data_IF_368380447903
#
_entry.id   IF_368380447903
#
_cell.length_a   1.000
_cell.length_b   1.000
_cell.length_c   1.000
_cell.angle_alpha   90.00
_cell.angle_beta   90.00
_cell.angle_gamma   90.00
#
_symmetry.space_group_name_H-M   'P 1'
#
loop_
_entity.id
_entity.type
_entity.pdbx_description
1 polymer ?
#
# COMPACT_ATOMS: atom_id res chain seq x y z
N UNK A 1 -3.38 7.32 41.53
CA UNK A 1 -4.30 8.34 40.83
C UNK A 1 -4.77 9.59 41.83
N UNK A 2 -5.24 9.05 43.14
CA UNK A 2 -5.48 9.81 44.45
C UNK A 2 -5.15 11.33 44.83
N UNK A 3 -4.43 11.85 43.96
CA UNK A 3 -3.71 12.97 43.82
C UNK A 3 -4.02 13.91 42.29
N UNK A 4 -4.34 13.51 41.05
CA UNK A 4 -3.90 14.65 40.02
C UNK A 4 -5.12 14.96 39.96
N UNK A 5 -5.49 16.32 39.33
CA UNK A 5 -6.33 16.59 38.93
C UNK A 5 -6.94 16.52 37.38
N UNK A 6 -8.26 16.14 37.12
CA UNK A 6 -9.01 15.76 36.07
C UNK A 6 -7.99 16.08 34.92
N UNK A 7 -7.59 17.47 34.91
CA UNK A 7 -7.41 18.23 33.85
C UNK A 7 -5.55 17.78 33.47
N UNK A 8 -5.35 17.72 35.46
CA UNK A 8 -3.56 17.03 35.30
C UNK A 8 -3.58 15.61 34.15
N UNK A 9 -4.31 14.70 34.58
CA UNK A 9 -4.79 13.28 34.27
C UNK A 9 -4.79 13.64 32.18
N UNK A 10 -5.69 14.43 31.44
CA UNK A 10 -6.27 14.25 31.11
C UNK A 10 -4.77 15.04 30.01
N UNK A 11 -4.19 15.77 30.36
CA UNK A 11 -2.48 16.52 29.56
C UNK A 11 -1.63 15.30 29.58
N UNK A 12 -1.87 14.61 30.59
CA UNK A 12 -0.58 13.54 30.90
C UNK A 12 -1.34 12.86 29.76
N UNK A 13 -2.34 12.06 29.57
CA UNK A 13 -2.56 11.21 28.59
C UNK A 13 -2.29 11.48 27.43
N UNK A 14 -3.19 12.99 26.59
CA UNK A 14 -2.70 13.71 25.53
C UNK A 14 -0.92 13.61 25.31
N UNK A 15 -0.12 13.96 25.85
CA UNK A 15 0.79 13.79 26.10
C UNK A 15 1.32 12.86 26.11
N UNK A 16 1.66 11.69 26.44
CA UNK A 16 1.93 10.06 26.27
C UNK A 16 1.13 9.37 25.00
N UNK A 17 -0.10 10.06 24.39
CA UNK A 17 -0.50 9.73 23.35
C UNK A 17 0.27 10.34 22.07
N UNK A 18 0.15 11.68 22.21
CA UNK A 18 1.16 12.44 21.23
C UNK A 18 2.69 11.62 20.87
N UNK A 19 3.14 11.40 21.84
CA UNK A 19 4.66 10.62 21.91
C UNK A 19 5.05 9.36 21.13
N UNK A 20 3.21 9.16 20.80
CA UNK A 20 3.67 7.42 20.05
C UNK A 20 3.86 7.86 18.67
N UNK A 21 4.12 6.57 18.04
CA UNK A 21 4.36 6.82 16.54
C UNK A 21 2.83 6.95 16.11
N UNK A 22 2.60 7.22 14.51
CA UNK A 22 1.56 7.20 13.74
C UNK A 22 0.81 5.42 13.75
N UNK A 23 1.62 4.68 13.64
CA UNK A 23 1.32 3.23 13.84
C UNK A 23 0.43 2.85 15.18
N UNK A 24 1.13 3.00 15.99
CA UNK A 24 1.25 2.69 17.55
C UNK A 24 -0.14 3.56 17.85
N UNK A 25 -0.80 4.65 17.38
CA UNK A 25 -2.07 5.37 17.53
C UNK A 25 -2.77 5.24 16.57
N UNK A 26 -2.80 4.51 15.41
CA UNK A 26 -3.69 3.76 14.42
C UNK A 26 -3.95 2.34 15.56
N UNK A 27 -3.22 1.66 16.24
CA UNK A 27 -3.11 0.07 16.85
C UNK A 27 -3.95 0.78 17.98
N UNK A 28 -4.40 1.88 18.82
CA UNK A 28 -5.07 2.32 19.83
C UNK A 28 -6.53 2.73 19.56
N UNK A 29 -6.43 3.54 18.26
CA UNK A 29 -7.72 3.98 17.14
C UNK A 29 -8.72 2.53 16.91
N UNK A 30 -7.94 1.78 16.47
CA UNK A 30 -8.64 0.48 16.19
C UNK A 30 -8.22 -0.73 16.43
N UNK A 31 -7.92 -0.55 18.17
CA UNK A 31 -7.67 -1.23 18.83
C UNK A 31 -8.63 -3.19 18.96
N UNK A 32 -10.01 -3.22 18.44
CA UNK A 32 -11.19 -3.83 18.10
C UNK A 32 -10.23 -4.55 17.16
N UNK A 33 -10.33 -3.88 15.92
CA UNK A 33 -9.95 -4.87 14.94
C UNK A 33 -8.40 -4.98 14.35
N UNK A 34 -7.23 -4.41 15.29
CA UNK A 34 -6.31 -4.56 15.51
C UNK A 34 -6.30 -6.08 16.37
N UNK A 35 -7.02 -6.21 17.00
CA UNK A 35 -7.07 -7.39 18.35
C UNK A 35 -7.58 -8.97 17.68
N UNK A 36 -9.00 -8.69 16.88
CA UNK A 36 -9.35 -9.52 15.92
C UNK A 36 -8.53 -10.13 14.93
N UNK A 37 -7.69 -9.48 14.15
CA UNK A 37 -6.74 -9.51 13.28
C UNK A 37 -5.64 -10.68 13.96
N UNK A 38 -5.23 -10.03 14.93
CA UNK A 38 -4.15 -10.86 15.61
C UNK A 38 -4.11 -11.97 16.15
N UNK A 39 -6.03 -11.82 16.65
CA UNK A 39 -6.61 -13.40 16.82
C UNK A 39 -6.61 -14.69 15.68
N UNK A 40 -6.87 -13.76 14.82
CA UNK A 40 -7.40 -14.47 13.29
C UNK A 40 -5.52 -15.12 12.62
N UNK A 41 -4.66 -14.26 12.85
CA UNK A 41 -3.36 -14.63 12.59
C UNK A 41 -2.52 -15.95 13.24
N UNK A 42 -2.90 -15.63 14.36
CA UNK A 42 -2.43 -16.60 15.63
C UNK A 42 -3.39 -17.88 15.69
N UNK A 43 -4.42 -17.73 15.76
CA UNK A 43 -5.18 -19.12 15.44
C UNK A 43 -5.62 -19.57 14.62
N UNK A 44 -5.61 -19.19 12.99
CA UNK A 44 -5.19 -19.56 11.62
C UNK A 44 -6.71 -19.21 11.45
N UNK A 45 -7.33 -18.31 11.60
CA UNK A 45 -8.73 -17.87 11.51
C UNK A 45 -9.25 -17.19 10.68
N UNK A 46 -10.26 -17.73 9.36
CA UNK A 46 -10.83 -16.23 8.90
C UNK A 46 -11.56 -15.56 9.29
N UNK A 47 -11.04 -14.29 8.69
CA UNK A 47 -11.99 -13.25 9.15
C UNK A 47 -13.01 -12.50 7.95
N UNK A 48 -14.50 -12.52 8.33
CA UNK A 48 -14.77 -11.96 7.12
C UNK A 48 -15.00 -10.44 7.18
N UNK A 49 -14.45 -9.80 5.70
CA UNK A 49 -14.43 -8.48 5.91
C UNK A 49 -15.59 -8.12 4.29
N UNK A 50 -15.95 -6.29 4.54
CA UNK A 50 -16.47 -6.19 3.35
C UNK A 50 -15.20 -5.07 3.08
N UNK A 51 -15.06 -6.09 1.21
CA UNK A 51 -14.20 -5.60 0.28
C UNK A 51 -15.18 -5.00 -0.43
N UNK A 52 -15.24 -3.88 -1.58
CA UNK A 52 -15.79 -3.18 -2.79
C UNK A 52 -17.50 -3.54 -2.30
N UNK A 53 -18.14 -2.94 -0.83
CA UNK A 53 -19.22 -3.78 -0.98
C UNK A 53 -20.01 -5.05 -0.79
N UNK A 54 -18.66 -5.69 -1.16
CA UNK A 54 -19.00 -7.11 -0.67
C UNK A 54 -18.49 -7.79 0.24
N UNK A 55 -19.35 -8.92 1.39
CA UNK A 55 -18.50 -9.60 2.16
C UNK A 55 -17.72 -10.34 1.56
N UNK A 56 -16.80 -10.52 1.89
CA UNK A 56 -15.27 -11.21 1.47
C UNK A 56 -14.59 -12.07 2.09
N UNK A 57 -13.98 -13.11 2.70
CA UNK A 57 -13.63 -14.19 2.86
C UNK A 57 -12.08 -13.70 3.09
N UNK A 58 -11.60 -13.45 4.63
CA UNK A 58 -9.68 -12.77 4.45
C UNK A 58 -9.45 -13.83 5.13
N UNK A 59 -7.94 -14.35 5.04
CA UNK A 59 -7.22 -15.06 5.36
C UNK A 59 -5.75 -14.48 5.75
N UNK A 60 -5.91 -14.15 7.19
CA UNK A 60 -4.34 -13.16 7.36
C UNK A 60 -3.61 -13.73 7.51
N UNK A 61 -1.98 -13.19 7.09
CA UNK A 61 -0.94 -13.81 7.20
C UNK A 61 0.20 -12.89 8.02
N UNK A 62 -0.32 -11.49 7.97
CA UNK A 62 0.86 -10.50 9.09
C UNK A 62 -0.06 -9.38 8.45
N UNK A 63 0.47 -8.83 9.47
CA UNK A 63 0.16 -7.11 9.76
C UNK A 63 1.56 -6.37 9.87
N UNK A 64 1.83 -5.54 9.16
CA UNK A 64 3.06 -4.64 8.85
C UNK A 64 2.78 -3.48 8.59
N UNK A 65 3.93 -2.55 9.59
CA UNK A 65 3.89 -1.11 9.44
C UNK A 65 4.90 -0.65 8.07
N UNK A 66 4.83 0.42 7.47
CA UNK A 66 5.27 0.95 6.35
C UNK A 66 6.29 1.72 7.17
N UNK A 67 7.25 1.71 6.77
CA UNK A 67 8.64 3.18 7.37
C UNK A 67 8.46 4.51 6.52
N UNK A 68 7.31 4.69 5.87
CA UNK A 68 7.18 5.60 5.20
C UNK A 68 5.94 6.39 5.71
N UNK A 69 4.70 5.83 5.70
CA UNK A 69 3.50 6.42 6.01
C UNK A 69 3.06 5.82 7.29
N UNK A 70 4.14 5.14 8.46
CA UNK A 70 3.82 4.89 9.28
C UNK A 70 2.38 3.99 9.36
N UNK A 71 1.93 3.60 8.45
CA UNK A 71 0.46 3.04 8.96
C UNK A 71 0.27 1.55 8.72
N UNK A 72 -0.51 0.80 9.44
CA UNK A 72 -0.53 -0.34 8.81
C UNK A 72 -1.37 -1.37 8.49
N UNK A 73 -0.59 -2.00 7.69
CA UNK A 73 -1.60 -2.80 7.15
C UNK A 73 -1.58 -4.23 6.92
N UNK A 74 -2.49 -4.96 7.08
CA UNK A 74 -2.86 -6.52 6.84
C UNK A 74 -2.77 -6.83 5.21
N UNK A 75 -1.41 -8.02 5.53
CA UNK A 75 -1.60 -8.91 4.24
C UNK A 75 -2.12 -9.91 4.65
N UNK A 76 -3.14 -10.42 3.46
CA UNK A 76 -3.26 -11.78 3.22
C UNK A 76 -3.96 -12.65 1.98
N UNK A 77 -4.84 -13.86 2.19
CA UNK A 77 -5.75 -14.50 1.17
C UNK A 77 -7.18 -13.31 1.15
N UNK A 78 -7.42 -12.93 -0.03
CA UNK A 78 -8.71 -12.90 -0.26
C UNK A 78 -9.20 -13.91 -1.15
N UNK A 79 -10.55 -14.36 0.02
CA UNK A 79 -11.24 -15.15 -1.24
C UNK A 79 -9.85 -16.97 -0.83
N UNK A 80 -9.16 -16.88 -0.26
CA UNK A 80 -8.29 -17.95 -0.29
C UNK A 80 -7.23 -18.09 -1.56
N UNK A 81 -7.47 -17.16 -2.70
CA UNK A 81 -6.90 -17.66 -3.54
C UNK A 81 -6.48 -16.02 -4.20
N UNK A 82 -6.46 -15.03 -4.18
CA UNK A 82 -5.51 -13.60 -4.44
C UNK A 82 -4.85 -12.82 -3.10
N UNK A 83 -3.71 -12.75 -3.36
CA UNK A 83 -3.15 -12.07 -2.44
C UNK A 83 -3.32 -10.90 -2.25
N UNK A 84 -3.75 -9.77 -1.09
CA UNK A 84 -4.46 -8.52 -1.01
C UNK A 84 -3.70 -7.69 0.53
N UNK A 85 -3.62 -6.61 0.15
CA UNK A 85 -3.13 -6.03 1.68
C UNK A 85 -4.07 -4.98 1.67
N UNK A 86 -4.93 -4.77 2.90
CA UNK A 86 -5.50 -3.59 3.55
C UNK A 86 -4.76 -2.98 4.43
N UNK A 87 -5.01 -1.69 4.42
CA UNK A 87 -5.08 -0.27 5.44
C UNK A 87 -5.44 -0.40 6.45
N UNK A 88 -5.48 -0.80 7.60
CA UNK A 88 -5.91 -1.46 8.86
C UNK A 88 -7.37 -0.15 9.04
N UNK A 89 -7.56 0.92 8.15
CA UNK A 89 -8.29 1.55 8.61
C UNK A 89 -9.96 1.19 7.73
N UNK A 90 -9.21 0.56 6.85
CA UNK A 90 -10.54 0.11 5.77
C UNK A 90 -11.07 -1.05 5.72
N UNK A 91 -10.41 -1.34 7.55
CA UNK A 91 -11.23 -3.13 7.60
C UNK A 91 -12.23 -3.05 8.68
N UNK A 92 -13.42 -1.92 8.95
CA UNK A 92 -14.05 -1.57 9.52
C UNK A 92 -15.28 -2.34 9.49
N UNK A 93 -15.82 -3.05 10.72
CA UNK A 93 -17.19 -4.09 10.86
C UNK A 93 -16.46 -5.72 10.62
N UNK A 94 -15.27 -6.15 10.38
CA UNK A 94 -14.98 -7.41 10.37
C UNK A 94 -15.22 -8.14 11.57
N UNK A 95 -15.41 -9.09 11.24
CA UNK A 95 -15.91 -10.64 12.47
C UNK A 95 -14.94 -11.79 11.91
N UNK A 96 -14.57 -12.27 13.05
CA UNK A 96 -13.97 -13.23 12.88
C UNK A 96 -14.91 -14.90 13.38
N UNK A 97 -14.36 -15.88 11.96
CA UNK A 97 -15.54 -16.59 11.71
C UNK A 97 -14.86 -17.96 12.62
N UNK A 98 -15.76 -18.79 13.01
CA UNK A 98 -14.94 -20.06 13.37
C UNK A 98 -14.28 -21.04 12.74
N UNK A 99 -14.24 -20.68 11.17
CA UNK A 99 -13.52 -21.67 10.39
C UNK A 99 -11.68 -21.27 10.58
N UNK A 100 -11.50 -22.52 10.61
CA UNK A 100 -9.83 -22.34 10.44
C UNK A 100 -9.06 -22.89 9.09
N UNK A 101 -7.92 -22.12 8.77
CA UNK A 101 -7.59 -22.60 7.59
C UNK A 101 -5.65 -23.02 7.57
N UNK A 102 -5.24 -23.68 6.77
CA UNK A 102 -3.73 -23.61 6.64
C UNK A 102 -3.16 -23.59 5.24
N UNK A 103 -1.94 -22.46 5.38
CA UNK A 103 -1.59 -21.94 3.92
C UNK A 103 -0.26 -23.05 3.36
N UNK A 104 -1.08 -23.45 1.82
CA UNK A 104 -0.27 -24.28 1.34
C UNK A 104 1.19 -23.61 1.62
N UNK A 105 2.55 -24.41 0.97
CA UNK A 105 3.75 -24.00 1.37
C UNK A 105 4.08 -23.19 0.15
N UNK A 106 3.44 -23.24 -1.00
CA UNK A 106 3.67 -22.31 -2.20
C UNK A 106 2.77 -20.91 -1.97
N UNK A 107 1.55 -20.95 -1.07
CA UNK A 107 0.32 -19.97 -0.90
C UNK A 107 1.58 -18.83 0.47
N UNK A 108 2.55 -19.64 0.95
CA UNK A 108 3.06 -19.10 2.03
C UNK A 108 4.61 -18.19 1.26
N UNK A 109 4.86 -18.81 0.48
CA UNK A 109 6.62 -18.27 -0.37
C UNK A 109 5.69 -17.22 -1.15
N UNK A 110 4.59 -16.95 -1.86
CA UNK A 110 4.00 -15.89 -2.64
C UNK A 110 3.74 -15.22 -1.56
N UNK A 111 2.86 -15.31 -0.49
CA UNK A 111 2.98 -14.30 0.84
C UNK A 111 4.23 -13.40 1.18
N UNK A 112 4.81 -14.40 1.15
CA UNK A 112 6.44 -13.80 1.76
C UNK A 112 6.95 -13.13 0.64
N UNK A 113 6.90 -13.07 -0.27
CA UNK A 113 7.17 -12.60 -1.58
C UNK A 113 7.16 -11.26 -1.82
N UNK A 114 5.49 -11.11 -1.26
CA UNK A 114 4.49 -9.75 -1.14
C UNK A 114 4.63 -9.14 -0.55
N UNK A 115 4.98 -9.34 0.40
CA UNK A 115 5.13 -8.85 2.01
C UNK A 115 6.45 -8.20 2.44
N UNK A 116 7.09 -8.59 1.47
CA UNK A 116 9.12 -8.18 1.45
C UNK A 116 9.26 -6.91 0.79
N UNK A 117 8.27 -6.43 -0.03
CA UNK A 117 8.29 -5.31 -1.27
C UNK A 117 7.51 -4.21 -0.54
N UNK A 118 7.17 -3.09 -0.98
CA UNK A 118 5.75 -2.04 -0.71
C UNK A 118 4.45 -2.81 -0.18
N UNK A 119 4.39 -2.85 1.09
CA UNK A 119 3.07 -3.55 1.68
C UNK A 119 1.79 -3.13 1.26
N UNK A 120 1.72 -1.78 0.62
CA UNK A 120 0.60 -1.17 -0.09
C UNK A 120 0.03 -1.70 -1.40
N UNK A 121 0.87 -1.95 -1.85
CA UNK A 121 1.21 -2.76 -3.25
C UNK A 121 0.84 -4.01 -3.59
N UNK A 122 0.86 -4.87 -2.07
CA UNK A 122 1.14 -6.31 -2.13
C UNK A 122 -0.54 -6.51 -2.82
N UNK A 123 0.51 -7.68 -4.03
CA UNK A 123 -0.41 -8.42 -5.02
C UNK A 123 -0.02 -9.22 -5.55
N UNK A 124 -1.02 -10.16 -6.51
CA UNK A 124 -1.16 -11.19 -7.13
C UNK A 124 -0.26 -11.04 -8.68
N UNK A 125 -0.26 -9.95 -8.81
CA UNK A 125 -0.25 -9.69 -10.43
C UNK A 125 0.76 -8.67 -10.39
N UNK A 126 2.14 -9.22 -10.46
CA UNK A 126 3.49 -8.66 -11.08
C UNK A 126 3.27 -8.77 -12.48
N UNK A 127 3.74 -7.76 -12.91
CA UNK A 127 4.21 -7.89 -14.40
C UNK A 127 5.79 -7.34 -14.68
N UNK A 128 6.30 -8.05 -15.22
CA UNK A 128 7.39 -7.71 -15.79
C UNK A 128 7.51 -6.06 -16.97
N UNK A 129 8.28 -5.44 -16.24
CA UNK A 129 8.87 -3.68 -17.15
C UNK A 129 9.79 -3.44 -17.39
N UNK A 130 9.94 -2.67 -18.48
CA UNK A 130 11.43 -2.28 -18.87
C UNK A 130 10.69 -0.66 -18.93
N UNK A 131 11.45 -0.33 -18.02
CA UNK A 131 11.46 1.76 -18.22
C UNK A 131 12.69 2.56 -18.17
N UNK A 132 12.88 3.03 -19.18
CA UNK A 132 14.45 3.92 -19.46
C UNK A 132 14.33 5.31 -18.72
N UNK A 133 15.53 5.61 -18.00
CA UNK A 133 15.22 6.88 -17.27
C UNK A 133 16.52 7.25 -17.82
N UNK A 134 16.22 9.02 -18.20
CA UNK A 134 17.43 9.68 -18.33
C UNK A 134 18.11 9.71 -17.19
N UNK A 135 19.70 10.87 -17.49
CA UNK A 135 20.38 11.10 -16.35
C UNK A 135 19.52 11.54 -15.08
N UNK A 136 18.39 12.37 -15.34
CA UNK A 136 17.63 13.36 -14.30
C UNK A 136 16.51 12.27 -13.83
N UNK A 137 16.49 10.96 -14.77
CA UNK A 137 15.06 10.32 -13.87
C UNK A 137 16.25 8.74 -13.12
N UNK A 138 17.44 9.01 -13.27
CA UNK A 138 18.24 8.12 -13.12
C UNK A 138 18.66 8.96 -11.17
N UNK A 139 18.95 10.18 -11.35
CA UNK A 139 19.24 11.11 -9.76
C UNK A 139 17.78 10.91 -9.28
N UNK A 140 16.75 11.06 -10.15
CA UNK A 140 14.93 11.04 -9.07
C UNK A 140 14.96 9.68 -8.53
N UNK A 141 15.25 8.62 -9.36
CA UNK A 141 15.16 7.29 -8.57
C UNK A 141 15.97 6.67 -7.64
N UNK A 142 17.13 7.59 -7.72
CA UNK A 142 17.64 7.44 -6.28
C UNK A 142 17.45 8.13 -5.26
N UNK A 143 16.96 9.23 -5.38
CA UNK A 143 16.68 10.14 -4.50
C UNK A 143 15.01 10.17 -3.78
N UNK A 144 14.17 9.49 -4.75
CA UNK A 144 12.80 9.09 -4.55
C UNK A 144 12.40 7.87 -3.87
N UNK A 145 12.58 7.46 -2.54
CA UNK A 145 12.71 6.00 -2.27
C UNK A 145 11.38 5.47 -1.85
N UNK A 146 10.01 6.25 -1.44
CA UNK A 146 9.05 6.42 -1.40
C UNK A 146 8.37 5.46 -2.19
N UNK A 147 7.67 4.01 -1.93
CA UNK A 147 7.17 3.19 -2.98
C UNK A 147 8.14 2.82 -4.33
N UNK A 148 9.10 2.60 -3.93
CA UNK A 148 10.41 2.60 -5.36
C UNK A 148 10.01 1.17 -5.27
N UNK A 149 9.76 0.96 -6.86
CA UNK A 149 9.99 -0.22 -7.00
C UNK A 149 11.27 -0.49 -7.16
N UNK A 150 11.87 -2.08 -7.04
CA UNK A 150 13.24 -2.68 -6.96
C UNK A 150 13.39 -3.52 -8.13
N UNK A 151 14.39 -2.98 -8.93
CA UNK A 151 15.01 -3.51 -10.44
C UNK A 151 15.69 -5.13 -9.89
N UNK A 152 14.74 -5.44 -11.11
CA UNK A 152 15.49 -6.94 -10.98
C UNK A 152 17.01 -7.08 -11.55
N UNK A 153 17.12 -6.10 -12.54
CA UNK A 153 18.44 -5.81 -13.63
C UNK A 153 18.41 -4.62 -14.20
N UNK A 154 19.48 -3.77 -14.02
CA UNK A 154 20.04 -2.37 -14.56
C UNK A 154 20.51 -2.59 -16.08
N UNK A 155 20.45 -2.18 -17.11
CA UNK A 155 21.48 -2.34 -18.47
C UNK A 155 21.36 -0.61 -18.83
N UNK A 156 22.76 -0.07 -18.84
CA UNK A 156 22.44 1.43 -19.27
C UNK A 156 21.84 2.45 -18.53
N UNK A 157 20.50 2.61 -19.58
CA UNK A 157 19.64 3.42 -19.18
C UNK A 157 18.23 2.79 -19.01
N UNK A 158 17.98 1.28 -19.06
CA UNK A 158 16.70 0.52 -18.60
C UNK A 158 16.75 0.16 -17.49
N UNK A 159 15.76 0.08 -17.09
CA UNK A 159 15.48 -0.59 -15.42
C UNK A 159 14.70 -1.64 -15.79
N UNK A 160 14.83 -2.99 -15.36
CA UNK A 160 14.40 -4.07 -15.48
C UNK A 160 13.31 -4.35 -14.23
N UNK A 161 12.19 -4.91 -14.21
CA UNK A 161 11.16 -4.40 -12.98
C UNK A 161 10.18 -5.55 -12.88
N UNK A 162 9.81 -6.33 -11.84
CA UNK A 162 8.63 -7.63 -11.38
C UNK A 162 8.06 -6.82 -10.58
N UNK A 163 7.30 -6.01 -10.76
CA UNK A 163 6.34 -5.67 -9.60
C UNK A 163 4.51 -5.56 -10.07
N UNK A 164 4.06 -4.65 -9.37
CA UNK A 164 2.30 -4.45 -9.64
C UNK A 164 2.31 -3.64 -10.63
N UNK A 165 1.42 -3.74 -11.13
CA UNK A 165 1.13 -2.32 -12.24
C UNK A 165 1.11 -1.27 -11.80
N UNK A 166 0.02 -1.21 -10.53
CA UNK A 166 -0.37 0.02 -10.07
C UNK A 166 0.94 1.02 -9.49
N UNK A 167 1.86 -0.54 -8.80
CA UNK A 167 2.94 0.62 -8.29
C UNK A 167 3.60 1.59 -9.45
N UNK A 168 3.99 0.73 -10.38
CA UNK A 168 5.16 1.11 -11.59
C UNK A 168 4.35 2.17 -11.96
N UNK A 169 3.17 2.42 -12.26
CA UNK A 169 2.56 3.69 -12.87
C UNK A 169 2.29 4.92 -11.75
N UNK A 170 2.04 4.80 -10.50
CA UNK A 170 2.26 5.57 -9.81
C UNK A 170 3.68 6.21 -9.50
N UNK A 171 4.46 5.42 -9.36
CA UNK A 171 5.79 5.88 -9.25
C UNK A 171 6.54 6.35 -10.16
N UNK A 172 6.54 5.75 -11.65
CA UNK A 172 7.46 6.26 -12.52
C UNK A 172 6.47 7.65 -13.22
N UNK A 173 5.32 7.62 -13.09
CA UNK A 173 4.53 8.84 -13.78
C UNK A 173 4.98 10.42 -13.26
N UNK A 174 5.52 10.91 -11.74
CA UNK A 174 6.30 11.56 -10.93
C UNK A 174 7.20 11.73 -11.99
N UNK A 175 7.91 11.25 -12.68
CA UNK A 175 9.02 11.90 -13.61
C UNK A 175 8.77 12.36 -14.66
N UNK A 176 7.85 12.49 -15.21
CA UNK A 176 7.35 13.11 -16.66
C UNK A 176 8.21 12.67 -17.42
N UNK A 177 8.74 13.71 -18.27
CA UNK A 177 9.46 13.60 -19.32
C UNK A 177 10.97 12.35 -19.15
N UNK A 178 11.15 12.03 -18.10
CA UNK A 178 12.89 11.90 -17.21
C UNK A 178 12.28 10.11 -16.91
N UNK A 179 11.28 9.46 -17.68
CA UNK A 179 10.83 8.27 -17.28
C UNK A 179 10.24 7.97 -18.67
N UNK A 180 10.41 7.19 -19.51
CA UNK A 180 9.72 6.31 -20.31
C UNK A 180 9.31 5.20 -20.52
N UNK A 181 7.88 4.27 -20.12
CA UNK A 181 7.39 3.03 -19.77
C UNK A 181 8.16 2.10 -21.26
N UNK A 182 8.59 1.46 -21.68
CA UNK A 182 9.03 1.13 -22.99
C UNK A 182 8.12 -0.39 -23.25
N UNK A 183 8.04 -1.12 -21.98
CA UNK A 183 7.25 -2.59 -21.71
C UNK A 183 6.61 -2.64 -20.09
N UNK A 184 5.50 -3.25 -20.24
CA UNK A 184 4.55 -3.84 -21.32
C UNK A 184 3.84 -3.03 -22.20
N UNK A 185 3.41 -2.93 -23.42
CA UNK A 185 2.71 -1.79 -23.75
C UNK A 185 1.24 -1.35 -23.17
N UNK A 186 0.68 -1.98 -22.68
CA UNK A 186 -0.55 -1.89 -21.32
C UNK A 186 0.18 -0.90 -20.47
N UNK A 187 1.40 -1.16 -19.74
CA UNK A 187 1.68 0.12 -19.20
C UNK A 187 1.91 1.60 -19.65
N UNK A 188 2.80 1.52 -20.75
CA UNK A 188 2.91 2.57 -21.83
C UNK A 188 1.75 3.16 -21.90
N UNK A 189 0.56 2.79 -22.75
CA UNK A 189 -0.66 3.42 -22.81
C UNK A 189 -1.34 4.01 -21.45
N UNK A 190 -1.15 3.55 -20.44
CA UNK A 190 -1.35 3.95 -18.98
C UNK A 190 -0.92 5.47 -19.05
N UNK A 191 0.39 5.08 -19.06
CA UNK A 191 1.17 6.58 -18.41
C UNK A 191 0.60 7.60 -19.92
N UNK A 192 0.98 6.91 -21.18
CA UNK A 192 -0.02 8.08 -22.34
C UNK A 192 -0.67 8.68 -21.53
N UNK A 193 -2.22 8.12 -21.59
CA UNK A 193 -3.51 8.31 -21.18
C UNK A 193 -3.21 9.42 -19.84
N UNK A 194 -2.66 8.97 -18.51
CA UNK A 194 -2.21 9.45 -18.08
C UNK A 194 -1.62 11.16 -17.83
N UNK A 195 -0.90 11.27 -18.68
CA UNK A 195 -0.55 12.73 -19.36
C UNK A 195 -0.84 13.44 -20.20
N UNK A 196 -1.94 12.46 -20.61
CA UNK A 196 -3.10 13.06 -21.91
C UNK A 196 -3.98 13.91 -21.05
N UNK A 197 -4.99 13.18 -19.90
CA UNK A 197 -5.92 13.83 -19.28
C UNK A 197 -5.09 14.84 -18.28
N UNK A 198 -4.11 14.56 -18.08
CA UNK A 198 -3.21 15.65 -17.10
C UNK A 198 -3.30 17.57 -17.93
N UNK A 199 -2.66 16.96 -19.09
CA UNK A 199 -2.42 18.10 -20.11
C UNK A 199 -3.92 18.81 -20.58
N UNK A 200 -4.77 18.07 -20.81
CA UNK A 200 -6.20 18.33 -20.73
C UNK A 200 -6.85 19.34 -20.13
N UNK A 201 -6.47 19.44 -18.60
CA UNK A 201 -7.11 19.79 -17.63
C UNK A 201 -6.25 21.24 -17.87
N UNK A 202 -5.34 21.96 -18.39
CA UNK A 202 -4.81 23.07 -18.22
C UNK A 202 -4.91 23.78 -19.81
N UNK A 203 -5.41 22.58 -21.07
CA UNK A 203 -6.09 23.29 -21.87
C UNK A 203 -7.82 23.65 -21.97
N UNK A 204 -8.34 23.35 -20.76
CA UNK A 204 -9.85 23.69 -20.46
C UNK A 204 -9.63 24.78 -19.58
N UNK A 205 -8.89 25.08 -18.69
CA UNK A 205 -8.51 26.18 -18.31
C UNK A 205 -7.99 27.66 -18.99
N UNK A 206 -7.40 27.25 -20.30
CA UNK A 206 -6.93 28.63 -21.16
C UNK A 206 -8.35 29.50 -21.56
N UNK A 207 -9.52 28.17 -21.64
CA UNK A 207 -10.79 28.98 -22.04
C UNK A 207 -11.41 29.36 -21.21
N UNK A 208 -11.61 29.45 -19.75
CA UNK A 208 -12.34 30.24 -19.12
C UNK A 208 -11.21 31.43 -18.51
N UNK A 209 -11.38 32.51 -18.38
CA UNK A 209 -11.04 33.72 -18.04
C UNK A 209 -10.77 33.37 -15.78
N UNK A 210 -9.29 33.18 -15.13
CA UNK A 210 -9.49 33.53 -14.11
C UNK A 210 -10.07 34.88 -13.63
N UNK A 211 -11.24 34.77 -13.16
CA UNK A 211 -11.67 35.73 -12.34
C UNK A 211 -10.56 35.85 -10.81
N UNK A 212 -9.97 36.83 -10.85
CA UNK A 212 -9.48 37.12 -9.50
C UNK A 212 -10.02 37.78 -8.06
#
# INVERSE_FOLDING_TARGET
>A
LKNQSVSSYFRSLFHNYLRLSQAEREAIIFSRETNLINEAIEKRRILRIKANKKDCDFYPYQMKTTKEEYLIYVIGLLNGKTIYSFHLYKLKGLTLTNHTFEFKPEEKKRLLKASSSAIEYARDNLIEAKIRLTNNGQKSFKRIWHNRPEPTRIVNDIYYFEAPFDQLIHYFTRFGKDAEMLLPLKLRSAAEKFYKEGLAVYEEKEKAPIKE
#
